data_IF_101428823811
#
_entry.id   IF_101428823811
#
_cell.length_a   1.000
_cell.length_b   1.000
_cell.length_c   1.000
_cell.angle_alpha   90.00
_cell.angle_beta   90.00
_cell.angle_gamma   90.00
#
_symmetry.space_group_name_H-M   'P 1'
#
loop_
_entity.id
_entity.type
_entity.pdbx_description
1 polymer ?
#
# COMPACT_ATOMS: atom_id res chain seq x y z
N UNK A 1 -14.41 46.72 -54.35
CA UNK A 1 -13.73 45.27 -54.81
C UNK A 1 -12.23 44.93 -54.61
N UNK A 2 -12.05 43.88 -54.38
CA UNK A 2 -12.63 42.91 -52.87
C UNK A 2 -11.08 43.03 -52.04
N UNK A 3 -10.85 41.55 -50.88
CA UNK A 3 -12.28 40.64 -50.86
C UNK A 3 -11.38 39.99 -49.35
N UNK A 4 -11.94 39.94 -48.01
CA UNK A 4 -11.36 39.36 -46.83
C UNK A 4 -10.81 38.29 -47.07
N UNK A 5 -10.22 37.79 -45.67
CA UNK A 5 -9.79 36.60 -46.07
C UNK A 5 -9.31 35.98 -44.43
N UNK A 6 -10.17 36.14 -43.09
CA UNK A 6 -9.89 35.82 -41.65
C UNK A 6 -9.89 34.31 -41.72
N UNK A 7 -9.07 33.43 -40.98
CA UNK A 7 -9.15 32.19 -41.14
C UNK A 7 -9.87 31.51 -40.15
N UNK A 8 -10.49 30.45 -40.39
CA UNK A 8 -11.70 29.91 -39.39
C UNK A 8 -11.54 29.45 -38.14
N UNK A 9 -11.80 29.78 -36.88
CA UNK A 9 -11.47 29.52 -35.42
C UNK A 9 -12.42 28.05 -35.56
N UNK A 10 -11.97 27.28 -35.53
CA UNK A 10 -12.81 25.76 -35.20
C UNK A 10 -13.30 26.15 -33.29
N UNK A 11 -14.20 26.18 -33.67
CA UNK A 11 -15.12 25.93 -32.62
C UNK A 11 -16.46 24.44 -32.40
N UNK A 12 -15.46 23.68 -32.14
CA UNK A 12 -15.93 22.20 -32.35
C UNK A 12 -15.92 22.17 -30.47
N UNK A 13 -17.30 21.53 -29.73
CA UNK A 13 -17.17 21.59 -28.50
C UNK A 13 -16.64 20.28 -27.85
N UNK A 14 -16.22 20.98 -26.39
CA UNK A 14 -15.24 19.58 -25.98
C UNK A 14 -16.15 18.76 -25.53
N UNK A 15 -16.08 17.36 -25.77
CA UNK A 15 -16.90 16.33 -25.99
C UNK A 15 -16.75 15.76 -24.51
N UNK A 16 -18.17 16.50 -23.93
CA UNK A 16 -18.47 15.66 -22.86
C UNK A 16 -18.40 14.18 -22.45
N UNK A 17 -17.12 14.35 -21.66
CA UNK A 17 -17.08 12.91 -21.43
C UNK A 17 -18.11 12.63 -20.29
N UNK A 18 -19.38 11.37 -20.87
CA UNK A 18 -20.10 11.38 -19.67
C UNK A 18 -19.65 10.98 -18.54
N UNK A 19 -19.19 11.69 -17.91
CA UNK A 19 -18.95 10.95 -16.44
C UNK A 19 -19.97 9.69 -15.46
N UNK A 20 -19.35 8.53 -15.92
CA UNK A 20 -20.28 7.82 -15.35
C UNK A 20 -20.86 7.99 -13.69
N UNK A 21 -22.12 8.23 -13.56
CA UNK A 21 -22.96 8.50 -12.31
C UNK A 21 -22.78 7.55 -11.46
N UNK A 22 -22.88 6.56 -11.81
CA UNK A 22 -22.69 5.58 -10.75
C UNK A 22 -21.35 5.63 -9.94
N UNK A 23 -20.50 5.33 -10.49
CA UNK A 23 -19.35 5.15 -9.62
C UNK A 23 -19.33 6.68 -8.40
N UNK A 24 -20.14 7.83 -8.92
CA UNK A 24 -20.06 8.72 -7.54
C UNK A 24 -21.12 8.38 -7.05
N UNK A 25 -22.12 7.51 -7.02
CA UNK A 25 -23.41 6.96 -6.56
C UNK A 25 -23.14 5.84 -5.60
N UNK A 26 -21.96 5.32 -5.83
CA UNK A 26 -21.31 4.21 -5.15
C UNK A 26 -20.38 4.71 -3.72
N UNK A 27 -19.43 5.47 -4.42
CA UNK A 27 -18.74 6.41 -3.34
C UNK A 27 -19.75 7.42 -2.34
N UNK A 28 -20.72 7.50 -2.57
CA UNK A 28 -21.59 8.76 -1.84
C UNK A 28 -21.97 7.48 -0.58
N UNK A 29 -22.86 6.05 -1.37
CA UNK A 29 -23.51 5.35 -0.44
C UNK A 29 -22.20 4.63 0.48
N UNK A 30 -21.11 4.42 0.14
CA UNK A 30 -20.32 3.43 0.91
C UNK A 30 -19.72 4.72 1.96
N UNK A 31 -19.10 5.85 1.34
CA UNK A 31 -19.33 7.28 2.90
C UNK A 31 -20.57 7.27 3.58
N UNK A 32 -21.81 7.10 3.56
CA UNK A 32 -22.91 6.70 4.10
C UNK A 32 -22.93 6.03 5.51
N UNK A 33 -22.25 4.97 4.17
CA UNK A 33 -22.18 3.18 4.95
C UNK A 33 -20.86 3.31 6.10
N UNK A 34 -20.21 4.43 5.90
CA UNK A 34 -18.79 4.49 6.77
C UNK A 34 -19.05 4.93 8.20
N UNK A 35 -20.42 6.06 8.31
CA UNK A 35 -21.09 6.85 9.45
C UNK A 35 -21.80 5.69 9.65
N UNK A 36 -22.53 4.39 9.61
CA UNK A 36 -23.80 3.03 10.23
C UNK A 36 -22.56 2.13 10.91
N UNK A 37 -21.27 2.23 9.91
CA UNK A 37 -20.40 0.56 10.32
C UNK A 37 -19.53 1.09 11.96
N UNK A 38 -19.43 2.28 11.87
CA UNK A 38 -19.17 2.77 14.30
C UNK A 38 -20.43 2.11 14.75
N UNK A 39 -21.69 1.79 13.97
CA UNK A 39 -22.55 1.49 15.27
C UNK A 39 -23.79 0.26 14.92
N UNK A 40 -23.26 -0.73 14.87
CA UNK A 40 -24.01 -2.07 14.43
C UNK A 40 -23.99 -3.05 15.78
N UNK A 41 -25.00 -3.96 16.36
CA UNK A 41 -24.84 -5.27 17.12
C UNK A 41 -24.78 -6.60 16.63
N UNK A 42 -24.83 -7.45 17.23
CA UNK A 42 -24.34 -8.92 16.91
C UNK A 42 -25.87 -9.44 16.44
N UNK A 43 -26.12 -10.20 15.53
CA UNK A 43 -26.88 -11.43 15.99
C UNK A 43 -26.46 -12.40 14.40
N UNK A 44 -26.14 -13.94 14.73
CA UNK A 44 -25.63 -15.04 13.94
C UNK A 44 -26.40 -15.69 13.26
N UNK A 45 -26.05 -16.20 12.12
CA UNK A 45 -26.78 -17.33 12.05
C UNK A 45 -25.42 -18.14 10.91
N UNK A 46 -25.56 -19.75 10.95
CA UNK A 46 -24.38 -20.50 10.67
C UNK A 46 -25.15 -21.34 9.06
N UNK A 47 -23.44 -21.31 8.72
CA UNK A 47 -24.12 -22.16 7.21
C UNK A 47 -22.71 -22.85 7.42
N UNK A 48 -23.09 -24.21 7.13
CA UNK A 48 -22.13 -25.46 6.92
C UNK A 48 -21.19 -25.33 5.44
N UNK A 49 -19.93 -25.58 5.88
CA UNK A 49 -19.04 -25.86 4.67
C UNK A 49 -18.75 -27.38 4.44
N UNK A 50 -18.95 -27.52 2.97
CA UNK A 50 -18.44 -28.63 1.87
C UNK A 50 -16.92 -28.11 1.48
N UNK A 51 -16.32 -29.46 1.48
CA UNK A 51 -14.83 -28.88 0.91
C UNK A 51 -14.26 -28.97 -0.22
N UNK A 52 -13.51 -28.29 -0.69
CA UNK A 52 -12.88 -27.99 -1.85
C UNK A 52 -11.70 -28.92 -1.66
N UNK A 53 -11.09 -29.59 -3.21
CA UNK A 53 -10.49 -30.35 -3.43
C UNK A 53 -8.72 -30.08 -3.52
N UNK A 54 -7.93 -30.69 -3.00
CA UNK A 54 -6.57 -30.42 -2.62
C UNK A 54 -5.77 -30.66 -4.33
N UNK A 55 -5.14 -29.36 -4.30
CA UNK A 55 -4.17 -29.27 -5.57
C UNK A 55 -2.91 -29.64 -4.89
N UNK A 56 -2.58 -30.29 -5.65
CA UNK A 56 -1.28 -31.37 -4.90
C UNK A 56 0.01 -30.26 -5.78
N UNK A 57 0.91 -29.71 -4.87
CA UNK A 57 2.20 -29.18 -6.03
C UNK A 57 3.09 -30.03 -5.64
N UNK A 58 3.36 -30.83 -6.60
CA UNK A 58 4.87 -31.07 -6.91
C UNK A 58 5.34 -30.97 -8.34
N UNK A 59 5.90 -30.48 -8.50
CA UNK A 59 7.15 -30.12 -9.77
C UNK A 59 8.06 -29.66 -10.41
N UNK A 60 9.58 -29.65 -9.31
CA UNK A 60 10.62 -28.77 -9.70
C UNK A 60 10.93 -28.46 -11.01
N UNK A 61 11.58 -27.41 -11.50
CA UNK A 61 12.75 -27.47 -12.95
C UNK A 61 12.25 -27.25 -13.98
N UNK A 62 12.27 -26.08 -14.62
CA UNK A 62 12.74 -25.09 -15.81
C UNK A 62 12.94 -24.34 -15.85
N UNK A 63 14.14 -23.03 -15.36
CA UNK A 63 14.04 -21.59 -15.34
C UNK A 63 14.51 -21.26 -16.48
N UNK A 64 13.69 -21.28 -17.70
CA UNK A 64 13.64 -20.32 -19.22
C UNK A 64 14.43 -19.05 -18.48
N UNK A 65 14.92 -18.64 -18.82
CA UNK A 65 15.34 -16.76 -18.67
C UNK A 65 13.68 -16.47 -19.18
N UNK A 66 13.74 -15.29 -17.78
CA UNK A 66 12.19 -14.67 -18.00
C UNK A 66 11.92 -13.97 -18.90
N UNK A 67 10.78 -14.28 -19.52
CA UNK A 67 10.69 -13.59 -21.11
C UNK A 67 10.06 -12.53 -21.15
N UNK A 68 10.11 -11.47 -21.63
CA UNK A 68 8.85 -10.06 -21.46
C UNK A 68 7.85 -10.24 -21.92
N UNK A 69 7.00 -9.85 -21.09
CA UNK A 69 5.03 -10.21 -20.95
C UNK A 69 4.46 -9.05 -21.84
N UNK A 70 3.73 -9.18 -23.14
CA UNK A 70 3.20 -7.55 -23.40
C UNK A 70 1.95 -7.21 -22.50
N UNK A 71 1.73 -6.36 -22.55
CA UNK A 71 0.75 -5.64 -21.65
C UNK A 71 -0.10 -5.11 -22.42
N UNK A 72 -1.27 -4.08 -22.34
CA UNK A 72 -2.32 -3.95 -23.00
C UNK A 72 -2.50 -2.44 -23.01
N UNK A 73 -1.50 -1.56 -22.83
CA UNK A 73 -0.73 -0.19 -23.65
C UNK A 73 -0.11 -0.41 -24.68
N UNK A 74 0.47 -1.50 -24.18
CA UNK A 74 1.62 -1.87 -25.68
C UNK A 74 3.04 -1.89 -24.51
N UNK A 75 3.33 -1.25 -22.98
CA UNK A 75 4.20 -1.81 -22.88
C UNK A 75 4.59 -3.33 -22.45
N UNK A 76 5.62 -3.56 -21.98
CA UNK A 76 6.08 -4.92 -21.70
C UNK A 76 6.99 -5.13 -20.64
N UNK A 77 6.17 -6.24 -19.86
CA UNK A 77 6.18 -6.36 -18.35
C UNK A 77 7.93 -6.88 -18.72
N UNK A 78 9.28 -6.50 -17.92
CA UNK A 78 10.71 -6.79 -17.79
C UNK A 78 11.19 -7.20 -16.60
N UNK A 79 11.80 -7.61 -16.26
CA UNK A 79 12.57 -8.37 -14.83
C UNK A 79 13.96 -7.80 -15.06
N UNK A 80 14.32 -7.16 -14.47
CA UNK A 80 16.08 -6.61 -13.66
C UNK A 80 16.81 -7.81 -13.85
N UNK A 81 16.38 -9.19 -13.91
CA UNK A 81 17.85 -10.29 -14.24
C UNK A 81 17.44 -10.87 -15.81
N UNK A 82 16.79 -9.99 -16.17
CA UNK A 82 16.56 -10.53 -17.99
C UNK A 82 18.09 -9.78 -18.22
N UNK A 83 18.63 -10.33 -19.60
CA UNK A 83 19.79 -9.91 -20.33
C UNK A 83 19.34 -7.74 -20.62
N UNK A 84 20.18 -7.52 -20.25
CA UNK A 84 20.15 -5.71 -20.01
C UNK A 84 21.48 -5.00 -20.22
N UNK A 85 21.76 -3.74 -20.64
CA UNK A 85 22.54 -3.42 -20.58
C UNK A 85 23.27 -2.45 -19.02
N UNK A 86 24.59 -2.57 -18.95
CA UNK A 86 24.82 -2.50 -17.64
C UNK A 86 26.11 -1.16 -17.61
N UNK A 87 26.29 -0.42 -16.63
CA UNK A 87 26.75 0.76 -16.53
C UNK A 87 28.24 0.75 -15.95
N UNK A 88 28.95 1.56 -16.82
CA UNK A 88 30.55 1.17 -16.13
C UNK A 88 31.14 2.54 -15.99
N UNK A 89 31.98 2.95 -15.28
CA UNK A 89 32.20 3.79 -15.06
C UNK A 89 33.69 4.49 -15.91
N UNK A 90 34.10 5.40 -16.41
CA UNK A 90 35.24 5.69 -17.10
C UNK A 90 35.79 7.18 -16.97
N UNK A 91 36.12 6.86 -16.43
CA UNK A 91 36.99 8.87 -16.24
C UNK A 91 35.50 9.63 -15.52
N UNK A 92 35.38 10.27 -15.99
CA UNK A 92 34.26 11.15 -15.08
C UNK A 92 32.62 11.06 -16.13
N UNK A 93 32.66 9.98 -16.97
CA UNK A 93 31.45 9.58 -17.85
C UNK A 93 31.02 8.44 -17.45
N UNK A 94 30.04 7.92 -18.17
CA UNK A 94 29.92 6.70 -17.99
C UNK A 94 30.05 6.05 -19.49
N UNK A 95 29.94 4.75 -19.32
CA UNK A 95 29.55 3.73 -20.81
C UNK A 95 29.02 2.58 -20.51
N UNK A 96 28.12 2.37 -21.39
CA UNK A 96 27.82 0.80 -21.26
C UNK A 96 27.88 -0.12 -22.03
N UNK A 97 27.45 -1.24 -21.66
CA UNK A 97 27.68 -2.74 -21.82
C UNK A 97 26.47 -3.06 -22.18
N UNK A 98 26.27 -3.81 -23.35
CA UNK A 98 25.06 -5.04 -23.62
C UNK A 98 25.49 -6.10 -23.31
N UNK A 99 24.21 -7.60 -23.03
CA UNK A 99 24.23 -8.21 -22.09
C UNK A 99 25.05 -9.54 -22.76
N UNK A 100 25.71 -9.23 -23.74
CA UNK A 100 27.21 -9.72 -24.47
C UNK A 100 28.53 -9.22 -24.23
N UNK A 101 28.31 -8.58 -23.53
CA UNK A 101 29.52 -7.51 -23.26
C UNK A 101 29.75 -6.48 -23.95
N UNK A 102 29.56 -6.67 -25.37
CA UNK A 102 30.02 -5.40 -26.20
C UNK A 102 29.83 -3.91 -25.84
N UNK A 103 30.43 -2.62 -26.08
CA UNK A 103 30.36 -1.67 -25.86
C UNK A 103 29.14 -1.12 -26.98
N UNK A 104 28.50 -0.62 -25.97
CA UNK A 104 26.77 -0.09 -26.50
C UNK A 104 27.55 1.32 -26.89
N UNK A 105 27.19 1.38 -28.96
CA UNK A 105 27.94 2.51 -29.36
C UNK A 105 26.61 3.53 -30.17
N UNK A 106 25.68 2.53 -30.22
CA UNK A 106 23.99 3.29 -30.98
C UNK A 106 23.75 4.56 -30.08
N UNK A 107 23.67 5.77 -30.99
CA UNK A 107 23.13 7.00 -30.56
C UNK A 107 21.93 7.04 -29.82
N UNK A 108 21.03 6.19 -30.25
CA UNK A 108 19.37 6.44 -29.57
C UNK A 108 19.41 5.72 -28.58
N UNK A 109 20.37 4.50 -28.79
CA UNK A 109 20.01 4.29 -27.02
C UNK A 109 20.94 4.91 -25.68
N UNK A 110 21.84 5.71 -26.43
CA UNK A 110 22.92 6.47 -25.53
C UNK A 110 22.12 7.03 -25.01
N UNK A 111 20.91 8.07 -26.16
CA UNK A 111 19.88 9.37 -26.11
C UNK A 111 19.17 8.71 -24.90
N UNK A 112 18.56 7.71 -25.28
CA UNK A 112 17.64 7.39 -24.28
C UNK A 112 18.04 6.76 -22.93
N UNK A 113 19.13 6.60 -22.43
CA UNK A 113 19.26 6.28 -21.13
C UNK A 113 20.14 7.56 -20.25
N UNK A 114 20.42 8.65 -21.18
CA UNK A 114 20.47 9.35 -21.01
C UNK A 114 19.37 10.10 -20.23
N UNK A 115 18.41 10.06 -20.82
CA UNK A 115 17.02 10.62 -20.49
C UNK A 115 16.51 10.08 -18.89
N UNK A 116 17.00 8.82 -18.94
CA UNK A 116 16.60 8.03 -17.92
C UNK A 116 16.69 8.98 -16.54
N UNK A 117 18.03 9.57 -16.80
CA UNK A 117 18.61 10.48 -15.37
C UNK A 117 18.81 9.37 -14.36
N UNK A 118 19.68 8.63 -14.65
CA UNK A 118 19.87 7.14 -13.76
C UNK A 118 21.53 8.18 -12.60
N UNK A 119 20.79 8.60 -11.36
CA UNK A 119 22.14 9.00 -10.38
C UNK A 119 23.06 8.60 -10.69
N UNK A 120 24.67 9.34 -11.07
CA UNK A 120 26.11 8.72 -11.09
C UNK A 120 26.41 7.93 -9.83
N UNK A 121 25.86 8.21 -8.85
CA UNK A 121 26.36 7.67 -7.09
C UNK A 121 25.77 6.26 -7.30
N UNK A 122 24.90 5.95 -8.01
CA UNK A 122 24.38 4.51 -7.85
C UNK A 122 25.21 3.31 -8.79
N UNK A 123 25.31 2.14 -7.95
CA UNK A 123 26.03 0.71 -8.08
C UNK A 123 25.14 0.09 -8.75
N UNK A 124 25.90 -1.46 -9.63
CA UNK A 124 24.94 -2.28 -10.01
C UNK A 124 23.79 -1.77 -10.88
N UNK A 125 24.15 -0.89 -11.52
CA UNK A 125 23.06 -0.47 -12.39
C UNK A 125 22.69 -1.60 -13.81
N UNK A 126 21.30 -1.86 -13.64
CA UNK A 126 20.85 -2.38 -14.93
C UNK A 126 20.20 -1.67 -15.75
N UNK A 127 19.84 -1.74 -17.05
CA UNK A 127 19.04 -0.83 -17.86
C UNK A 127 18.59 -1.91 -18.81
N UNK A 128 17.35 -1.53 -19.08
CA UNK A 128 16.23 -2.45 -19.90
C UNK A 128 16.88 -2.22 -21.44
N UNK A 129 16.62 -3.35 -21.99
CA UNK A 129 16.98 -2.68 -23.57
C UNK A 129 15.84 -2.43 -24.45
N UNK A 130 14.57 -2.97 -24.00
CA UNK A 130 13.53 -2.20 -24.41
C UNK A 130 12.55 -0.75 -24.27
N UNK A 131 12.71 -0.08 -25.15
CA UNK A 131 12.31 1.56 -24.90
C UNK A 131 10.32 1.03 -24.40
N UNK A 132 10.04 0.49 -25.03
CA UNK A 132 8.58 0.19 -24.42
C UNK A 132 8.59 -1.08 -22.90
N UNK A 133 9.83 -1.16 -22.52
CA UNK A 133 9.83 -2.13 -20.59
C UNK A 133 9.15 -1.48 -20.02
N UNK A 134 8.40 -1.77 -19.22
CA UNK A 134 7.70 -0.81 -18.03
C UNK A 134 8.66 -0.64 -17.15
N UNK A 135 9.54 -1.47 -16.73
CA UNK A 135 11.23 -1.15 -16.03
C UNK A 135 11.97 -0.43 -17.03
N UNK A 136 12.75 0.62 -16.86
CA UNK A 136 13.57 0.95 -17.51
C UNK A 136 14.69 0.99 -17.24
N UNK A 137 15.65 0.83 -15.83
CA UNK A 137 16.55 1.13 -14.95
C UNK A 137 16.43 0.63 -13.57
N UNK A 138 17.19 -0.06 -13.16
CA UNK A 138 17.50 -0.67 -11.57
C UNK A 138 18.93 0.15 -11.12
N UNK A 139 19.47 0.69 -10.06
CA UNK A 139 20.46 0.46 -9.62
C UNK A 139 20.18 0.01 -7.91
N UNK A 140 21.37 0.09 -7.04
CA UNK A 140 21.39 0.56 -5.98
C UNK A 140 21.85 1.79 -5.17
N UNK A 141 21.39 2.63 -4.78
CA UNK A 141 21.80 3.35 -4.13
C UNK A 141 22.83 3.96 -3.23
N UNK A 142 23.63 5.00 -2.31
CA UNK A 142 24.09 5.30 -1.59
C UNK A 142 24.04 4.97 -0.06
N UNK A 143 22.47 3.91 -0.28
CA UNK A 143 22.72 3.44 1.59
C UNK A 143 22.11 1.91 0.84
N UNK A 144 22.45 1.39 -0.20
CA UNK A 144 22.22 0.33 -0.03
C UNK A 144 21.24 -0.32 -1.05
N UNK A 145 20.29 0.65 -1.35
CA UNK A 145 18.92 0.27 -1.72
C UNK A 145 18.38 -0.15 -3.27
N UNK A 146 17.88 -1.40 -3.48
CA UNK A 146 17.51 -1.20 -4.81
C UNK A 146 16.42 -0.09 -5.25
N UNK A 147 17.00 0.85 -6.15
CA UNK A 147 16.38 1.78 -6.59
C UNK A 147 15.63 1.58 -8.42
N UNK A 148 14.39 1.65 -8.54
CA UNK A 148 13.85 1.96 -9.54
C UNK A 148 13.63 2.83 -10.69
N UNK A 149 13.64 3.11 -12.10
CA UNK A 149 13.06 3.91 -13.42
C UNK A 149 12.30 3.10 -14.27
N UNK A 150 10.92 3.54 -13.99
CA UNK A 150 10.06 2.68 -14.81
C UNK A 150 9.57 4.11 -15.93
N UNK A 151 8.98 3.59 -17.05
CA UNK A 151 8.46 3.98 -18.30
C UNK A 151 7.38 5.02 -17.65
N UNK A 152 7.51 6.09 -18.48
CA UNK A 152 6.19 7.52 -18.17
C UNK A 152 5.15 6.40 -18.22
N UNK A 153 4.64 5.90 -19.45
CA UNK A 153 2.99 5.72 -19.38
C UNK A 153 2.92 4.01 -18.30
N UNK A 154 3.70 3.33 -17.64
CA UNK A 154 3.72 2.85 -16.86
C UNK A 154 2.73 3.39 -15.55
N UNK A 155 3.32 4.55 -15.11
CA UNK A 155 2.38 5.10 -14.13
C UNK A 155 0.89 5.31 -14.47
N UNK A 156 0.53 6.06 -15.38
CA UNK A 156 -0.61 5.80 -16.04
C UNK A 156 -1.65 4.33 -16.24
N UNK A 157 -1.10 3.57 -16.34
CA UNK A 157 -1.88 2.00 -16.22
C UNK A 157 -2.08 2.14 -14.77
N UNK A 158 -0.89 2.39 -14.03
CA UNK A 158 -1.22 2.24 -12.50
C UNK A 158 -1.79 2.57 -11.68
N UNK A 159 -2.58 4.07 -12.43
CA UNK A 159 -3.04 5.05 -11.94
C UNK A 159 -4.43 4.72 -12.42
N UNK A 160 -4.84 3.92 -13.53
CA UNK A 160 -6.18 3.79 -14.04
C UNK A 160 -6.72 2.77 -13.51
N UNK A 161 -5.69 1.51 -13.46
CA UNK A 161 -6.30 0.42 -12.42
C UNK A 161 -6.56 0.42 -10.84
N UNK A 162 -5.77 1.70 -10.69
CA UNK A 162 -6.12 2.08 -9.59
C UNK A 162 -7.80 1.94 -8.21
N UNK A 163 -8.71 2.74 -9.32
CA UNK A 163 -9.73 3.12 -9.17
C UNK A 163 -10.65 2.20 -9.34
N UNK A 164 -10.52 1.15 -9.89
CA UNK A 164 -11.16 -0.28 -9.74
C UNK A 164 -10.89 -1.07 -8.98
N UNK A 165 -9.75 -0.95 -8.67
CA UNK A 165 -8.99 -1.64 -7.22
C UNK A 165 -9.63 -1.13 -6.09
N UNK A 166 -9.75 0.44 -6.10
CA UNK A 166 -10.37 0.43 -4.86
C UNK A 166 -11.84 0.23 -4.64
N UNK A 167 -12.56 0.49 -5.27
CA UNK A 167 -14.04 -0.21 -5.50
C UNK A 167 -14.32 -1.64 -5.10
N UNK A 168 -13.65 -2.68 -5.80
CA UNK A 168 -13.68 -3.90 -5.41
C UNK A 168 -12.77 -3.67 -3.23
N UNK A 169 -11.75 -3.21 -2.89
CA UNK A 169 -11.73 -2.97 -2.08
C UNK A 169 -12.50 -2.89 -0.97
N UNK A 170 -13.70 -1.64 -1.17
CA UNK A 170 -14.28 -0.93 -0.52
C UNK A 170 -15.64 -2.18 -0.32
N UNK A 171 -15.91 -2.96 -1.60
CA UNK A 171 -16.59 -4.48 -1.23
C UNK A 171 -16.44 -5.70 -0.12
N UNK A 172 -14.60 -5.66 -0.30
CA UNK A 172 -14.45 -6.58 0.63
C UNK A 172 -14.25 -5.78 2.10
N UNK A 173 -14.07 -4.79 2.07
CA UNK A 173 -13.81 -4.21 3.52
C UNK A 173 -15.23 -4.97 4.94
N UNK A 174 -16.45 -4.92 4.44
CA UNK A 174 -16.99 -5.82 5.61
C UNK A 174 -16.17 -7.07 5.84
N UNK A 175 -16.35 -7.88 4.96
CA UNK A 175 -15.89 -9.16 5.40
C UNK A 175 -14.46 -9.43 5.73
N UNK A 176 -13.54 -8.47 5.59
CA UNK A 176 -12.05 -7.97 6.16
C UNK A 176 -12.54 -7.74 7.76
N UNK A 177 -13.41 -6.58 7.97
CA UNK A 177 -13.88 -6.19 9.21
C UNK A 177 -14.30 -7.69 10.05
N UNK A 178 -15.61 -7.97 9.71
CA UNK A 178 -15.95 -9.29 10.22
C UNK A 178 -14.92 -10.26 10.55
N UNK A 179 -13.88 -10.71 9.86
CA UNK A 179 -12.79 -11.09 9.90
C UNK A 179 -12.40 -11.08 11.16
N UNK A 180 -11.75 -9.96 11.38
CA UNK A 180 -11.03 -9.66 12.22
C UNK A 180 -12.07 -9.34 13.50
N UNK A 181 -12.98 -8.80 13.42
CA UNK A 181 -13.64 -8.75 15.06
C UNK A 181 -13.95 -10.17 15.33
N UNK A 182 -14.22 -11.25 14.30
CA UNK A 182 -14.06 -12.63 15.32
C UNK A 182 -13.15 -13.02 15.60
N UNK A 183 -11.69 -12.88 15.19
CA UNK A 183 -10.29 -13.23 15.92
C UNK A 183 -10.22 -12.21 17.13
N UNK A 184 -10.65 -11.26 16.80
CA UNK A 184 -10.13 -10.18 18.02
C UNK A 184 -10.92 -10.63 19.57
N UNK A 185 -12.56 -11.53 19.00
CA UNK A 185 -13.39 -11.97 20.25
C UNK A 185 -12.52 -13.43 20.94
N UNK A 186 -12.03 -14.36 20.39
CA UNK A 186 -11.49 -15.22 20.12
C UNK A 186 -10.59 -15.38 20.82
N UNK A 187 -9.49 -13.97 20.88
CA UNK A 187 -8.82 -13.55 21.71
C UNK A 187 -8.37 -13.42 23.23
N UNK A 188 -9.94 -13.14 23.58
CA UNK A 188 -10.65 -12.37 25.01
C UNK A 188 -10.54 -13.98 25.88
N UNK A 189 -9.90 -14.95 24.78
CA UNK A 189 -10.40 -16.08 25.41
C UNK A 189 -8.80 -16.88 25.95
N UNK A 190 -7.72 -16.27 25.59
CA UNK A 190 -6.56 -16.84 25.97
C UNK A 190 -5.80 -16.14 26.37
N UNK A 191 -5.21 -16.73 27.17
CA UNK A 191 -3.91 -16.07 28.32
C UNK A 191 -2.76 -15.23 27.19
N UNK A 192 -2.39 -15.32 26.31
CA UNK A 192 -1.30 -15.00 26.05
C UNK A 192 -1.63 -14.43 24.23
N UNK A 193 -0.89 -14.14 23.34
CA UNK A 193 -1.17 -13.19 22.30
C UNK A 193 -1.46 -14.42 21.06
N UNK A 194 -1.98 -15.13 20.52
CA UNK A 194 -2.42 -15.25 19.32
C UNK A 194 -1.74 -15.03 18.10
N UNK A 195 -1.53 -15.84 17.07
CA UNK A 195 -0.81 -14.89 15.94
C UNK A 195 -1.70 -14.17 15.16
N UNK A 196 -3.25 -15.21 15.11
CA UNK A 196 -4.34 -14.34 14.75
C UNK A 196 -4.65 -13.33 15.15
N UNK A 197 -4.86 -13.51 16.70
CA UNK A 197 -5.35 -12.08 17.57
C UNK A 197 -4.33 -10.90 17.08
N UNK A 198 -2.77 -11.01 17.26
CA UNK A 198 -1.84 -9.99 17.14
C UNK A 198 -2.46 -9.75 15.30
N UNK A 199 -2.44 -10.10 14.17
CA UNK A 199 -2.45 -9.86 12.74
C UNK A 199 -4.39 -9.18 12.92
N UNK A 200 -5.13 -9.53 13.77
CA UNK A 200 -6.06 -9.09 13.63
C UNK A 200 -5.95 -7.72 14.35
N UNK A 201 -5.11 -7.50 14.91
CA UNK A 201 -4.96 -6.26 16.09
C UNK A 201 -4.52 -5.11 15.25
N UNK A 202 -3.38 -5.60 14.33
CA UNK A 202 -2.53 -4.54 12.89
C UNK A 202 -3.35 -4.42 12.07
N UNK A 203 -4.04 -5.18 11.84
CA UNK A 203 -5.45 -4.65 10.47
C UNK A 203 -6.21 -3.97 11.08
N UNK A 204 -7.28 -3.87 12.55
CA UNK A 204 -7.68 -2.76 12.78
C UNK A 204 -7.45 -1.50 13.14
N UNK A 205 -6.07 -1.37 13.54
CA UNK A 205 -4.82 -0.34 13.79
C UNK A 205 -4.65 -0.17 11.95
N UNK A 206 -4.57 -0.56 11.30
CA UNK A 206 -4.52 0.00 9.55
C UNK A 206 -5.75 0.84 9.38
N UNK A 207 -6.92 0.08 9.71
CA UNK A 207 -8.40 0.51 8.95
C UNK A 207 -8.99 1.95 9.88
N UNK A 208 -8.18 1.83 11.46
CA UNK A 208 -8.74 2.98 12.32
C UNK A 208 -7.94 4.09 12.18
N UNK A 209 -6.33 3.93 11.83
CA UNK A 209 -5.70 5.12 12.61
C UNK A 209 -5.15 5.41 10.96
N UNK A 210 -5.13 4.73 9.97
CA UNK A 210 -4.45 5.00 8.51
C UNK A 210 -3.07 4.82 8.44
N UNK A 211 -2.21 4.66 9.77
CA UNK A 211 -1.12 4.10 9.64
C UNK A 211 -0.29 3.33 8.74
N UNK A 212 1.04 3.46 8.19
CA UNK A 212 1.90 2.81 7.82
C UNK A 212 2.37 1.21 8.53
N UNK A 213 1.61 0.09 7.83
CA UNK A 213 2.56 -1.33 8.32
C UNK A 213 3.72 -1.34 8.84
N UNK A 214 4.54 -0.54 8.02
CA UNK A 214 5.78 -0.95 8.38
C UNK A 214 6.69 -1.67 7.83
N UNK A 215 7.61 -2.08 7.57
CA UNK A 215 8.72 -3.18 7.14
C UNK A 215 10.34 -2.77 7.90
N UNK A 216 10.60 -4.19 8.60
CA UNK A 216 12.03 -4.44 9.64
C UNK A 216 12.86 -3.99 8.91
N UNK A 217 13.11 -3.94 7.58
CA UNK A 217 14.41 -3.43 6.96
C UNK A 217 14.51 -1.79 7.05
N UNK A 218 13.65 -1.48 6.96
CA UNK A 218 13.32 0.17 6.79
C UNK A 218 13.32 0.80 8.53
N UNK A 219 13.58 0.09 9.44
CA UNK A 219 12.92 0.80 10.80
C UNK A 219 14.72 0.66 11.20
N UNK A 220 15.43 -0.58 11.39
CA UNK A 220 16.27 0.27 11.45
C UNK A 220 17.78 0.59 11.18
N UNK A 221 17.63 0.86 9.48
CA UNK A 221 18.43 1.74 9.34
C UNK A 221 18.02 3.38 9.54
N UNK A 222 16.56 3.73 9.76
CA UNK A 222 16.21 4.88 9.67
C UNK A 222 15.56 5.67 10.50
N UNK A 223 16.01 4.96 12.06
CA UNK A 223 14.82 5.27 12.93
C UNK A 223 13.39 5.56 12.74
N UNK A 224 12.92 4.86 11.79
CA UNK A 224 11.62 4.96 11.23
C UNK A 224 10.86 3.72 11.42
N UNK A 225 9.55 4.02 11.95
CA UNK A 225 8.69 3.32 12.78
C UNK A 225 7.58 2.94 11.95
N UNK A 226 6.86 1.65 11.21
CA UNK A 226 5.28 1.28 10.96
C UNK A 226 4.75 0.40 11.74
N UNK A 227 3.39 0.12 12.02
CA UNK A 227 3.10 -0.67 13.05
C UNK A 227 3.73 -1.34 12.89
N UNK A 228 4.04 -2.62 12.38
CA UNK A 228 4.89 -4.06 12.37
C UNK A 228 5.75 -4.19 13.71
N UNK A 229 6.80 -2.71 13.41
CA UNK A 229 7.93 -2.17 13.50
C UNK A 229 7.49 -1.84 15.23
N UNK A 230 6.98 -1.77 15.70
CA UNK A 230 6.20 -0.31 17.11
C UNK A 230 7.28 -1.11 17.78
N UNK A 231 8.16 -0.66 19.11
CA UNK A 231 8.70 -0.70 20.37
C UNK A 231 7.23 -0.59 21.23
N UNK A 232 7.55 -1.43 22.19
CA UNK A 232 6.87 -1.14 23.45
C UNK A 232 6.85 0.61 24.02
N UNK A 233 7.76 1.49 24.26
CA UNK A 233 7.85 2.58 24.61
C UNK A 233 7.14 3.14 23.37
N UNK A 234 6.57 3.21 21.81
CA UNK A 234 5.71 3.61 21.29
C UNK A 234 4.12 4.01 21.76
N UNK A 235 3.79 3.12 22.98
CA UNK A 235 2.47 3.09 22.92
C UNK A 235 2.28 3.08 24.97
N UNK A 236 1.46 4.01 24.92
CA UNK A 236 1.16 3.96 26.52
C UNK A 236 -0.48 3.34 26.66
N UNK A 237 -0.78 2.85 27.26
CA UNK A 237 -2.41 2.28 27.41
C UNK A 237 -2.66 2.63 28.72
N UNK A 238 -4.06 3.08 28.40
CA UNK A 238 -4.59 3.70 29.65
C UNK A 238 -6.41 3.26 29.60
N UNK A 239 -6.63 2.50 30.58
CA UNK A 239 -7.85 2.08 30.60
C UNK A 239 -8.54 1.22 29.65
N UNK A 240 -9.27 1.12 28.39
CA UNK A 240 -9.83 0.94 27.40
C UNK A 240 -9.34 1.92 26.07
N UNK A 241 -8.54 2.42 26.45
CA UNK A 241 -7.60 3.33 25.62
C UNK A 241 -6.47 3.16 25.25
N UNK A 242 -5.58 3.80 24.20
CA UNK A 242 -4.30 3.48 24.03
C UNK A 242 -4.10 4.72 23.40
N UNK A 243 -2.31 5.48 23.27
CA UNK A 243 -1.80 6.24 22.23
C UNK A 243 -0.76 5.56 22.19
N UNK A 244 -0.73 5.46 20.72
CA UNK A 244 0.60 5.56 19.90
C UNK A 244 1.21 6.74 19.89
N UNK A 245 2.31 6.75 20.18
CA UNK A 245 3.39 8.14 19.28
C UNK A 245 4.83 7.38 18.91
N UNK A 246 4.90 7.70 17.51
CA UNK A 246 6.59 7.52 17.33
C UNK A 246 6.84 8.28 16.06
N UNK A 247 8.13 7.99 15.37
CA UNK A 247 8.27 8.81 14.60
C UNK A 247 8.43 7.78 13.04
N UNK A 248 7.55 8.07 12.24
CA UNK A 248 7.41 7.37 11.04
C UNK A 248 8.67 7.66 9.81
N UNK A 249 7.87 7.30 8.60
CA UNK A 249 8.83 7.33 7.16
C UNK A 249 9.04 9.26 7.12
N UNK A 250 10.74 9.18 6.86
CA UNK A 250 11.09 10.84 6.63
C UNK A 250 10.83 11.38 7.85
N UNK A 251 10.87 11.05 9.11
CA UNK A 251 11.00 11.17 10.52
C UNK A 251 9.72 12.22 11.23
N UNK A 252 8.55 12.18 10.33
CA UNK A 252 7.56 13.02 10.86
C UNK A 252 6.87 11.77 12.02
N UNK A 253 6.29 12.89 13.01
CA UNK A 253 6.00 12.45 14.62
C UNK A 253 4.71 11.83 14.24
N UNK A 254 4.36 10.93 14.28
CA UNK A 254 3.07 10.02 14.18
C UNK A 254 2.28 10.02 15.97
N UNK A 255 1.19 10.83 16.14
CA UNK A 255 0.47 10.60 16.99
C UNK A 255 -1.07 9.96 16.70
N UNK A 256 -1.53 9.01 17.60
CA UNK A 256 -2.56 8.15 17.18
C UNK A 256 -3.05 7.70 18.52
N UNK A 257 -4.69 8.02 18.80
CA UNK A 257 -5.00 7.73 20.30
C UNK A 257 -6.46 6.81 19.67
N UNK A 258 -6.33 5.56 20.14
CA UNK A 258 -7.40 4.51 20.03
C UNK A 258 -8.18 4.33 21.42
N UNK A 259 -9.53 4.34 20.88
CA UNK A 259 -10.38 3.82 21.90
C UNK A 259 -11.33 2.69 21.84
N UNK A 260 -10.48 1.10 21.73
CA UNK A 260 -10.77 0.22 21.52
C UNK A 260 -10.20 -1.16 22.40
N UNK A 261 -10.89 -1.64 23.17
CA UNK A 261 -10.99 -2.16 24.12
C UNK A 261 -10.54 -3.28 23.97
N UNK A 262 -11.05 -3.58 22.87
CA UNK A 262 -10.06 -5.21 22.26
C UNK A 262 -8.97 -5.16 21.32
N UNK A 263 -8.64 -4.19 20.78
CA UNK A 263 -7.56 -4.30 20.47
C UNK A 263 -5.91 -3.95 21.78
N UNK A 264 -6.60 -2.96 22.78
CA UNK A 264 -6.01 -2.73 23.97
C UNK A 264 -5.99 -3.61 24.51
N UNK A 265 -6.89 -4.92 24.81
CA UNK A 265 -6.21 -6.09 25.44
C UNK A 265 -5.02 -6.76 25.14
N UNK A 266 -4.96 -6.71 23.66
CA UNK A 266 -4.30 -7.54 22.97
C UNK A 266 -2.75 -7.27 23.28
N UNK A 267 -3.04 -5.52 23.02
CA UNK A 267 -1.62 -4.78 22.71
C UNK A 267 -0.98 -5.32 24.64
N UNK A 268 -1.69 -4.90 25.50
CA UNK A 268 -1.02 -5.68 26.61
C UNK A 268 -0.78 -6.88 26.93
N UNK A 269 -1.36 -7.55 26.05
CA UNK A 269 -0.57 -9.28 26.17
C UNK A 269 0.79 -9.13 25.75
N UNK A 270 0.64 -8.20 24.44
CA UNK A 270 1.81 -8.17 23.65
C UNK A 270 3.24 -7.50 24.51
N UNK A 271 2.72 -6.37 24.84
CA UNK A 271 3.73 -5.94 26.24
C UNK A 271 4.23 -6.66 27.22
N UNK A 272 3.49 -7.90 27.59
CA UNK A 272 4.16 -8.42 28.48
C UNK A 272 4.87 -9.52 28.11
N UNK A 273 4.67 -9.85 26.68
CA UNK A 273 6.20 -10.88 26.28
C UNK A 273 7.70 -10.33 26.12
N UNK A 274 8.94 -10.85 26.50
CA UNK A 274 10.29 -10.51 26.58
C UNK A 274 10.31 -9.74 25.16
N UNK A 275 11.48 -8.50 25.05
CA UNK A 275 11.98 -7.90 24.15
C UNK A 275 11.06 -5.91 23.97
N UNK A 276 11.75 -5.95 23.18
CA UNK A 276 11.42 -4.43 22.66
C UNK A 276 10.31 -3.96 21.83
N UNK A 277 9.99 -5.04 21.27
CA UNK A 277 9.01 -5.36 20.00
C UNK A 277 7.91 -5.21 20.70
N UNK A 278 6.67 -4.61 19.72
CA UNK A 278 5.43 -4.65 20.53
C UNK A 278 4.18 -5.17 19.97
N UNK A 279 4.25 -5.80 19.05
CA UNK A 279 3.72 -6.91 18.00
C UNK A 279 4.45 -8.14 17.97
N UNK A 280 3.63 -9.17 19.14
CA UNK A 280 4.87 -10.40 19.32
C UNK A 280 3.41 -11.18 19.34
N UNK A 281 3.29 -12.60 18.77
CA UNK A 281 2.71 -13.47 19.67
C UNK A 281 3.59 -14.66 19.67
N UNK A 282 2.55 -15.73 21.10
CA UNK A 282 3.23 -17.00 21.39
C UNK A 282 3.35 -17.85 20.70
N UNK A 283 4.21 -18.68 20.48
CA UNK A 283 4.07 -19.66 19.44
C UNK A 283 3.78 -20.74 20.43
N UNK A 284 3.48 -22.08 19.83
CA UNK A 284 2.62 -23.57 20.40
C UNK A 284 4.11 -23.99 21.13
N UNK A 285 5.33 -23.62 21.76
CA UNK A 285 6.52 -23.90 21.82
C UNK A 285 6.66 -23.36 22.99
N UNK A 286 5.90 -22.00 22.91
CA UNK A 286 5.91 -21.02 24.23
C UNK A 286 6.51 -20.18 23.90
N UNK A 287 7.37 -19.90 23.00
CA UNK A 287 8.44 -18.77 22.19
C UNK A 287 7.95 -17.98 21.86
N UNK A 288 8.38 -16.35 22.24
CA UNK A 288 7.63 -15.50 21.25
C UNK A 288 8.27 -15.02 19.74
N UNK A 289 7.47 -15.14 19.08
CA UNK A 289 7.81 -14.38 17.61
C UNK A 289 7.35 -13.39 17.20
N UNK A 290 7.80 -12.48 16.19
CA UNK A 290 7.74 -11.00 15.82
C UNK A 290 6.69 -11.17 14.51
N UNK A 291 6.29 -10.42 13.73
CA UNK A 291 5.41 -10.32 12.36
C UNK A 291 6.16 -9.14 11.95
N UNK A 292 6.23 -9.86 10.79
CA UNK A 292 6.24 -9.18 9.53
C UNK A 292 5.10 -8.39 8.80
N UNK A 293 5.17 -7.37 7.76
CA UNK A 293 4.73 -6.74 6.78
C UNK A 293 4.30 -7.75 5.91
N UNK A 294 4.95 -9.08 5.97
CA UNK A 294 4.18 -10.09 5.07
C UNK A 294 3.07 -11.08 5.60
N UNK A 295 3.39 -11.02 7.05
CA UNK A 295 2.33 -11.86 7.63
C UNK A 295 0.46 -10.87 8.03
N UNK A 296 0.78 -9.94 8.04
CA UNK A 296 0.11 -8.66 7.67
C UNK A 296 -1.04 -8.53 6.64
N UNK A 297 -0.35 -8.72 5.00
CA UNK A 297 -0.53 -9.22 3.84
C UNK A 297 -1.24 -10.33 3.42
N UNK A 298 -0.27 -11.48 4.43
CA UNK A 298 -1.32 -12.37 4.10
C UNK A 298 -2.58 -13.25 4.74
N UNK A 299 -2.62 -12.39 5.72
CA UNK A 299 -4.14 -12.49 6.99
C UNK A 299 -5.18 -11.46 5.83
N UNK A 300 -4.58 -10.52 4.89
CA UNK A 300 -5.50 -9.80 4.44
C UNK A 300 -5.92 -10.47 3.36
N UNK A 301 -4.66 -11.25 2.46
CA UNK A 301 -5.62 -12.33 1.30
C UNK A 301 -6.26 -12.71 1.73
N UNK A 302 -6.06 -13.69 2.83
CA UNK A 302 -6.90 -14.89 3.43
C UNK A 302 -8.05 -14.36 3.84
N UNK A 303 -8.43 -12.72 4.34
CA UNK A 303 -9.72 -12.28 4.63
C UNK A 303 -10.13 -11.73 3.53
N UNK A 304 -10.04 -11.71 2.58
CA UNK A 304 -10.63 -10.45 1.22
C UNK A 304 -10.84 -12.02 0.37
N UNK A 305 -10.17 -12.77 0.07
CA UNK A 305 -10.53 -13.13 -0.74
C UNK A 305 -9.83 -12.86 -2.53
N UNK A 306 -8.69 -12.00 -1.87
CA UNK A 306 -8.47 -11.19 -2.98
C UNK A 306 -7.09 -10.71 -2.70
N UNK A 307 -6.07 -10.30 -4.01
CA UNK A 307 -4.57 -9.87 -3.23
C UNK A 307 -4.65 -8.47 -3.04
N UNK A 308 -5.77 -8.07 -1.52
CA UNK A 308 -5.36 -6.94 -1.53
C UNK A 308 -4.17 -7.00 -0.23
N UNK A 309 -3.50 -5.37 -0.09
CA UNK A 309 -2.69 -4.96 0.99
C UNK A 309 -2.90 -3.87 1.94
N UNK A 310 -1.56 -3.71 2.48
CA UNK A 310 -1.70 -3.11 4.14
C UNK A 310 -2.11 -1.50 2.76
N UNK A 311 -1.42 -1.13 1.83
CA UNK A 311 -1.55 -0.08 0.73
C UNK A 311 -2.78 -0.13 0.61
N UNK A 312 -3.70 -0.59 0.39
CA UNK A 312 -5.36 -0.67 -0.07
C UNK A 312 -6.14 0.72 0.62
N UNK A 313 -5.82 0.12 2.37
CA UNK A 313 -6.09 0.85 3.28
C UNK A 313 -6.14 2.46 3.33
N UNK A 314 -4.64 2.64 3.09
CA UNK A 314 -4.12 4.17 3.11
C UNK A 314 -4.58 4.63 1.91
N UNK A 315 -4.87 3.81 0.88
CA UNK A 315 -5.85 4.61 -0.59
C UNK A 315 -7.17 4.69 -0.26
N UNK A 316 -7.72 3.98 0.18
CA UNK A 316 -9.80 4.02 0.60
C UNK A 316 -9.27 5.07 1.23
N UNK A 317 -8.72 5.15 2.61
CA UNK A 317 -9.23 6.32 3.76
C UNK A 317 -8.89 7.45 3.22
N UNK A 318 -7.05 7.80 2.26
CA UNK A 318 -7.28 9.08 1.93
C UNK A 318 -8.84 9.67 0.80
N UNK A 319 -8.50 8.24 -0.21
CA UNK A 319 -9.63 8.99 -1.19
C UNK A 319 -11.37 9.39 -0.37
N UNK A 320 -11.47 8.41 0.19
CA UNK A 320 -12.83 8.77 1.41
C UNK A 320 -12.69 9.90 1.92
N UNK A 321 -11.57 10.12 2.25
CA UNK A 321 -11.49 11.44 2.90
C UNK A 321 -12.04 12.83 2.33
N UNK A 322 -10.92 12.73 1.15
CA UNK A 322 -11.03 13.55 -0.18
C UNK A 322 -12.26 13.74 -0.65
N UNK A 323 -12.77 13.08 -0.48
CA UNK A 323 -14.66 12.81 -1.18
C UNK A 323 -15.37 13.89 0.07
N UNK A 324 -15.19 13.32 1.40
CA UNK A 324 -15.96 14.25 2.27
C UNK A 324 -15.68 15.59 2.32
N UNK A 325 -14.29 15.81 2.30
CA UNK A 325 -13.86 17.30 2.00
C UNK A 325 -14.55 17.83 1.37
N UNK A 326 -14.29 17.40 0.09
CA UNK A 326 -14.81 17.92 -1.19
C UNK A 326 -16.61 18.10 -1.32
N UNK A 327 -17.40 17.06 -0.40
CA UNK A 327 -18.80 17.24 -0.21
C UNK A 327 -18.46 18.44 0.55
N UNK A 328 -18.48 18.03 1.53
CA UNK A 328 -18.55 19.68 2.63
C UNK A 328 -18.51 21.06 2.12
N UNK A 329 -17.35 20.91 1.23
CA UNK A 329 -16.73 22.22 0.43
C UNK A 329 -17.98 22.57 -0.65
N UNK A 330 -18.37 21.47 -1.51
CA UNK A 330 -19.74 21.86 -2.28
C UNK A 330 -21.02 22.33 -1.92
N UNK A 331 -21.00 21.84 -0.53
CA UNK A 331 -22.62 21.51 -0.13
C UNK A 331 -23.01 22.85 0.75
N UNK A 332 -22.00 24.33 0.58
CA UNK A 332 -22.28 25.67 1.36
C UNK A 332 -22.42 25.52 2.37
N UNK A 333 -22.56 24.73 3.60
CA UNK A 333 -22.79 24.94 4.62
C UNK A 333 -21.87 25.42 5.40
N UNK A 334 -21.87 26.21 6.08
CA UNK A 334 -21.17 27.06 7.09
C UNK A 334 -19.99 26.18 7.95
N UNK A 335 -19.11 26.15 7.67
CA UNK A 335 -17.99 25.39 8.79
C UNK A 335 -18.45 25.65 10.29
N UNK A 336 -19.47 25.20 10.62
CA UNK A 336 -19.65 25.59 11.83
C UNK A 336 -18.81 24.96 12.90
N UNK A 337 -18.15 25.89 13.69
CA UNK A 337 -16.68 26.03 14.40
C UNK A 337 -17.50 24.60 15.38
N UNK A 338 -16.42 23.39 15.26
CA UNK A 338 -17.09 21.85 16.02
C UNK A 338 -17.49 22.16 17.58
N UNK A 339 -18.31 22.02 17.84
CA UNK A 339 -18.66 22.07 19.40
C UNK A 339 -18.39 20.80 19.56
N UNK A 340 -17.33 20.75 21.16
CA UNK A 340 -16.61 19.88 21.88
C UNK A 340 -16.98 18.74 21.65
N UNK A 341 -17.99 17.96 21.34
CA UNK A 341 -18.60 16.64 21.49
C UNK A 341 -19.10 15.92 19.56
N UNK A 342 -18.24 15.37 19.31
CA UNK A 342 -18.64 14.08 18.47
C UNK A 342 -17.69 13.93 16.97
N UNK A 343 -16.53 14.36 16.68
CA UNK A 343 -15.41 13.57 15.96
C UNK A 343 -14.54 13.45 16.89
N UNK A 344 -14.05 12.32 16.26
CA UNK A 344 -12.95 11.81 17.17
C UNK A 344 -12.04 12.88 16.06
N UNK A 345 -11.48 13.86 17.01
CA UNK A 345 -10.26 14.57 17.17
C UNK A 345 -8.99 13.65 17.03
N UNK A 346 -8.21 12.91 16.28
CA UNK A 346 -7.20 12.25 16.33
C UNK A 346 -6.27 12.25 14.99
N UNK A 347 -5.58 13.43 14.58
CA UNK A 347 -4.58 12.99 13.56
C UNK A 347 -4.20 14.40 13.75
N UNK A 348 -2.97 15.24 14.84
CA UNK A 348 -2.14 16.13 13.91
C UNK A 348 -1.15 15.51 13.70
N UNK A 349 -0.82 16.06 12.57
CA UNK A 349 0.84 15.85 12.10
C UNK A 349 1.62 17.34 12.62
N UNK A 350 2.09 16.95 13.47
CA UNK A 350 3.01 18.59 13.81
C UNK A 350 3.78 18.61 13.26
#
# INVERSE_FOLDING_TARGET
MPGAGDAPVDSSPPTQRRHDRSAWLVLAALAASYRRAASVPSRGSSLKNAPLPAISFNRMADAASPQPVPLTNGLVYVDARMPGFTRVRHGRSFRYRDAKGHWLRDINELSRIRQLAIPPAYTDVWICPLPNGHLQATGIDARGRKQYRYHAEWRLLKDETKFERLELFGRALPRIRARVARDLRAAAKESSPGRAAVLATLVRLLDITFLRVGNDEYANSNQSYGLTTLRNRHVDVRGTSLKLRFRGKSGVLHEAQVDDPRVTRVIRSCQQLPGQELFQFQGLDGEARSVSSSDVNEYLRDAAGDNFTAKDFRTWHGTVQALELTRLACSGEPADRPSHASVPRRFSVR
#
